data_IF_464564271816
#
_entry.id   IF_464564271816
#
_cell.length_a   1.000
_cell.length_b   1.000
_cell.length_c   1.000
_cell.angle_alpha   90.00
_cell.angle_beta   90.00
_cell.angle_gamma   90.00
#
_symmetry.space_group_name_H-M   'P 1'
#
loop_
_entity.id
_entity.type
_entity.pdbx_description
1 polymer ?
#
# COMPACT_ATOMS: atom_id res chain seq x y z
N UNK A 1 16.49 26.54 -49.82
CA UNK A 1 16.70 25.79 -48.40
C UNK A 1 15.72 25.14 -48.28
N UNK A 2 16.02 23.90 -48.72
CA UNK A 2 14.82 23.06 -49.08
C UNK A 2 15.10 21.82 -48.33
N UNK A 3 16.37 21.16 -47.44
CA UNK A 3 16.62 19.80 -47.28
C UNK A 3 16.07 19.32 -46.29
N UNK A 4 14.94 19.71 -45.64
CA UNK A 4 14.04 19.41 -44.74
C UNK A 4 13.02 18.77 -45.52
N UNK A 5 12.43 19.35 -46.28
CA UNK A 5 10.98 18.88 -47.15
C UNK A 5 11.06 17.62 -47.79
N UNK A 6 12.41 17.32 -47.95
CA UNK A 6 12.82 15.94 -48.36
C UNK A 6 12.66 14.47 -47.38
N UNK A 7 12.95 15.10 -46.24
CA UNK A 7 12.84 13.91 -45.03
C UNK A 7 11.71 13.31 -44.63
N UNK A 8 10.72 14.31 -44.86
CA UNK A 8 9.45 14.49 -44.25
C UNK A 8 8.13 14.08 -45.33
N UNK A 9 8.19 14.00 -46.67
CA UNK A 9 7.93 13.55 -48.02
C UNK A 9 6.77 12.10 -47.68
N UNK A 10 6.94 11.36 -47.27
CA UNK A 10 6.39 9.86 -47.09
C UNK A 10 5.88 9.87 -45.37
N UNK A 11 6.17 11.00 -44.73
CA UNK A 11 5.34 10.69 -43.21
C UNK A 11 3.75 11.13 -43.57
N UNK A 12 3.15 10.24 -42.93
CA UNK A 12 1.72 10.21 -42.46
C UNK A 12 1.43 10.03 -41.52
N UNK A 13 0.14 11.27 -40.56
CA UNK A 13 -0.13 11.44 -39.25
C UNK A 13 -0.59 10.52 -38.51
N UNK A 14 -0.36 10.22 -37.52
CA UNK A 14 -0.32 8.40 -36.89
C UNK A 14 -1.57 8.33 -35.75
N UNK A 15 -2.18 10.15 -35.60
CA UNK A 15 -3.40 10.14 -34.76
C UNK A 15 -3.45 11.36 -34.79
N UNK A 16 -5.00 11.68 -34.64
CA UNK A 16 -5.88 12.34 -34.13
C UNK A 16 -6.49 13.15 -35.67
N UNK A 17 -7.27 13.96 -35.37
CA UNK A 17 -8.30 14.95 -36.78
C UNK A 17 -7.54 14.88 -37.80
N UNK A 18 -6.19 14.42 -38.29
CA UNK A 18 -5.69 14.77 -39.03
C UNK A 18 -4.86 13.07 -39.91
N UNK A 19 -5.20 12.57 -38.86
CA UNK A 19 -4.91 10.85 -39.25
C UNK A 19 -4.81 10.31 -40.89
N UNK A 20 -3.69 10.01 -41.28
CA UNK A 20 -3.77 9.48 -42.74
C UNK A 20 -3.41 10.68 -43.84
N UNK A 21 -2.94 12.11 -43.09
CA UNK A 21 -3.10 12.86 -43.99
C UNK A 21 -1.27 13.05 -44.77
N UNK A 22 -1.03 12.99 -45.73
CA UNK A 22 0.36 12.80 -45.72
C UNK A 22 0.62 14.86 -44.70
N UNK A 23 1.89 15.00 -44.41
CA UNK A 23 2.16 16.00 -43.83
C UNK A 23 2.45 17.32 -44.84
N UNK A 24 2.60 17.32 -45.90
CA UNK A 24 2.05 18.13 -46.90
C UNK A 24 1.16 18.60 -47.82
N UNK A 25 -0.10 17.78 -47.43
CA UNK A 25 -0.98 18.52 -47.80
C UNK A 25 -2.03 19.11 -46.13
N UNK A 26 -1.64 19.40 -45.49
CA UNK A 26 -1.95 19.87 -44.26
C UNK A 26 -1.82 21.35 -44.70
N UNK A 27 -3.22 22.02 -44.55
CA UNK A 27 -3.25 23.56 -45.12
C UNK A 27 -2.41 24.37 -43.47
N UNK A 28 -2.03 25.42 -44.18
CA UNK A 28 -1.18 26.53 -43.48
C UNK A 28 -1.33 26.59 -42.21
N UNK A 29 -2.91 27.16 -41.89
CA UNK A 29 -3.97 26.81 -40.62
C UNK A 29 -3.81 26.04 -39.77
N UNK A 30 -3.90 24.91 -40.36
CA UNK A 30 -3.42 23.66 -39.53
C UNK A 30 -2.31 23.56 -38.72
N UNK A 31 -1.00 23.72 -40.11
CA UNK A 31 0.10 23.99 -39.26
C UNK A 31 0.49 24.66 -37.84
N UNK A 32 0.11 26.16 -38.59
CA UNK A 32 0.33 26.84 -36.81
C UNK A 32 -0.34 26.34 -35.74
N UNK A 33 -1.78 26.12 -35.64
CA UNK A 33 -2.54 25.52 -34.41
C UNK A 33 -1.45 24.32 -33.86
N UNK A 34 -1.40 23.01 -34.86
CA UNK A 34 -0.51 21.84 -34.40
C UNK A 34 0.66 22.23 -34.26
N UNK A 35 1.74 23.30 -34.48
CA UNK A 35 2.75 23.31 -33.83
C UNK A 35 2.59 24.33 -32.45
N UNK A 36 1.65 24.50 -32.02
CA UNK A 36 1.49 25.15 -30.34
C UNK A 36 1.13 24.08 -29.55
N UNK A 37 0.32 23.05 -29.99
CA UNK A 37 0.30 21.89 -29.09
C UNK A 37 -0.47 20.53 -30.20
N UNK A 38 0.42 20.12 -30.40
CA UNK A 38 0.05 18.68 -30.57
C UNK A 38 0.22 17.16 -30.07
N UNK A 39 -1.24 16.57 -29.10
CA UNK A 39 -0.91 16.08 -28.08
C UNK A 39 -0.20 14.31 -28.64
N UNK A 40 -1.25 14.36 -29.20
CA UNK A 40 -1.27 12.85 -30.08
C UNK A 40 -0.09 12.39 -30.86
N UNK A 41 0.85 13.13 -31.57
CA UNK A 41 2.28 12.95 -32.59
C UNK A 41 2.59 14.45 -32.91
N UNK A 42 4.00 13.81 -31.71
CA UNK A 42 4.98 14.60 -31.34
C UNK A 42 6.12 14.62 -32.39
N UNK A 43 5.72 13.45 -33.23
CA UNK A 43 6.42 13.50 -35.16
C UNK A 43 6.35 14.66 -35.81
N UNK A 44 4.94 15.04 -35.62
CA UNK A 44 3.81 15.75 -36.38
C UNK A 44 4.11 17.49 -35.73
N UNK A 45 4.04 17.29 -34.39
CA UNK A 45 4.46 18.57 -33.69
C UNK A 45 5.68 19.29 -34.06
N UNK A 46 7.02 18.66 -34.40
CA UNK A 46 8.00 19.01 -34.11
C UNK A 46 8.13 19.38 -35.79
N UNK A 47 7.23 18.86 -36.66
CA UNK A 47 7.46 19.02 -38.27
C UNK A 47 6.60 20.17 -38.36
N UNK A 48 5.29 20.61 -37.89
CA UNK A 48 4.50 22.11 -38.17
C UNK A 48 5.04 23.21 -37.24
N UNK A 49 6.07 22.47 -36.27
CA UNK A 49 6.89 23.81 -36.10
C UNK A 49 8.32 24.54 -36.79
N UNK A 50 8.74 23.55 -37.74
CA UNK A 50 9.74 23.88 -38.55
C UNK A 50 9.08 24.65 -39.53
N UNK A 51 8.05 23.62 -39.77
CA UNK A 51 6.91 24.58 -40.68
C UNK A 51 7.05 25.80 -40.75
N UNK A 52 6.16 25.95 -39.47
CA UNK A 52 5.33 27.46 -38.96
C UNK A 52 6.12 28.68 -39.11
N UNK A 53 7.51 27.95 -38.48
CA UNK A 53 8.71 29.24 -38.84
C UNK A 53 9.23 29.51 -39.73
N UNK A 54 9.51 28.78 -40.73
CA UNK A 54 9.76 29.04 -42.12
C UNK A 54 8.56 29.42 -43.09
N UNK A 55 7.32 29.63 -43.02
CA UNK A 55 6.33 30.25 -43.37
C UNK A 55 5.97 31.56 -42.79
N UNK A 56 6.42 31.98 -42.08
CA UNK A 56 6.41 33.19 -40.98
C UNK A 56 7.42 34.31 -41.34
N UNK A 57 8.36 33.71 -42.10
CA UNK A 57 10.01 33.96 -42.24
C UNK A 57 10.30 35.14 -43.69
N UNK A 58 9.73 34.93 -44.45
CA UNK A 58 9.46 35.72 -46.06
C UNK A 58 8.60 35.87 -46.53
N UNK A 59 8.22 37.63 -46.21
CA UNK A 59 7.51 38.61 -47.20
C UNK A 59 6.10 38.47 -47.68
N UNK A 60 5.08 39.07 -46.91
CA UNK A 60 4.27 39.39 -47.74
C UNK A 60 3.46 40.39 -46.83
N UNK A 61 3.55 41.73 -47.60
CA UNK A 61 2.73 43.25 -46.97
C UNK A 61 1.31 43.52 -46.27
N UNK A 62 1.01 44.67 -46.29
CA UNK A 62 -0.12 44.55 -45.40
C UNK A 62 -1.33 45.25 -46.22
N UNK A 63 -2.32 44.33 -46.27
CA UNK A 63 -3.70 44.83 -46.99
C UNK A 63 -4.32 45.78 -45.95
N UNK A 64 -4.95 46.73 -47.09
CA UNK A 64 -5.37 48.13 -46.27
C UNK A 64 -6.60 47.92 -45.55
N UNK A 65 -7.24 48.56 -44.74
CA UNK A 65 -8.49 48.88 -44.33
C UNK A 65 -9.71 48.11 -44.93
N UNK A 66 -10.87 47.56 -44.04
CA UNK A 66 -11.58 47.38 -44.04
C UNK A 66 -12.78 47.82 -43.01
N UNK A 67 -12.97 48.47 -42.39
CA UNK A 67 -13.80 48.39 -41.10
C UNK A 67 -15.11 47.89 -41.38
N UNK A 68 -15.72 47.36 -40.24
CA UNK A 68 -17.19 47.29 -39.58
C UNK A 68 -17.83 46.08 -39.85
N UNK A 69 -18.61 45.65 -38.72
CA UNK A 69 -20.05 45.04 -39.07
C UNK A 69 -19.76 43.52 -38.16
N UNK A 70 -19.29 43.54 -37.34
CA UNK A 70 -20.11 41.80 -36.42
C UNK A 70 -18.84 42.61 -35.49
N UNK A 71 -20.09 42.87 -34.07
CA UNK A 71 -19.94 42.80 -32.99
C UNK A 71 -20.75 41.52 -32.03
N UNK A 72 -20.23 41.14 -31.13
CA UNK A 72 -20.22 39.89 -30.51
C UNK A 72 -19.24 38.89 -30.66
N UNK A 73 -18.27 38.25 -30.50
CA UNK A 73 -17.96 38.46 -29.22
C UNK A 73 -15.98 38.94 -28.47
N UNK A 74 -15.56 39.93 -27.78
CA UNK A 74 -14.47 39.69 -27.52
C UNK A 74 -14.79 39.01 -26.14
N UNK A 75 -13.77 37.66 -26.07
CA UNK A 75 -13.46 37.06 -25.14
C UNK A 75 -12.39 37.99 -24.53
N UNK A 76 -13.15 38.46 -23.25
CA UNK A 76 -12.38 39.32 -22.19
C UNK A 76 -10.91 38.87 -21.94
N UNK A 77 -9.96 39.64 -22.01
CA UNK A 77 -8.60 39.42 -21.83
C UNK A 77 -8.81 39.76 -20.23
N UNK A 78 -9.96 39.08 -19.66
CA UNK A 78 -10.07 39.11 -18.04
C UNK A 78 -9.52 37.88 -17.80
N UNK A 79 -7.86 38.12 -17.32
CA UNK A 79 -7.05 36.95 -16.71
C UNK A 79 -7.92 35.87 -16.56
N UNK A 80 -7.37 34.51 -17.07
CA UNK A 80 -7.14 33.40 -17.53
C UNK A 80 -5.61 33.41 -16.00
N UNK A 81 -5.97 33.58 -14.62
CA UNK A 81 -5.43 33.17 -13.91
C UNK A 81 -6.63 31.87 -13.72
N UNK A 82 -5.78 30.68 -14.31
CA UNK A 82 -6.11 29.12 -14.36
C UNK A 82 -6.32 29.07 -12.88
N UNK A 83 -7.15 29.11 -12.59
CA UNK A 83 -7.57 28.41 -11.09
C UNK A 83 -6.39 27.37 -10.98
N UNK A 84 -5.10 27.61 -10.31
CA UNK A 84 -4.07 26.56 -9.88
C UNK A 84 -5.36 26.06 -8.57
N UNK A 85 -5.65 24.89 -8.51
CA UNK A 85 -6.47 24.69 -7.80
C UNK A 85 -5.85 24.72 -6.16
N UNK A 86 -6.87 25.81 -5.40
CA UNK A 86 -6.12 26.65 -4.09
C UNK A 86 -5.21 25.34 -3.85
N UNK A 87 -5.29 24.28 -3.08
CA UNK A 87 -4.18 23.16 -2.67
C UNK A 87 -3.14 23.58 -2.83
N UNK A 88 -2.78 23.56 -4.51
CA UNK A 88 -1.34 23.41 -5.53
C UNK A 88 -0.56 24.77 -5.08
N UNK A 89 -1.26 25.85 -4.97
CA UNK A 89 -0.73 27.10 -4.57
C UNK A 89 -0.12 27.28 -3.00
N UNK A 90 -0.83 26.70 -2.00
CA UNK A 90 -0.76 26.45 -0.36
C UNK A 90 0.79 25.61 -0.65
N UNK A 91 0.18 24.43 -1.42
CA UNK A 91 1.42 23.37 -1.17
C UNK A 91 2.68 24.07 -1.87
N UNK A 92 2.87 25.07 -2.86
CA UNK A 92 4.02 25.93 -3.51
C UNK A 92 4.96 26.39 -2.23
N UNK A 93 3.66 26.72 -2.16
CA UNK A 93 3.93 28.38 -0.67
C UNK A 93 4.50 27.82 0.54
N UNK A 94 4.23 26.25 1.13
CA UNK A 94 4.07 25.59 1.99
C UNK A 94 5.98 24.67 1.93
N UNK A 95 5.86 24.07 0.44
CA UNK A 95 7.27 23.55 0.02
C UNK A 95 8.00 25.10 -0.18
N UNK A 96 8.22 25.82 -0.23
CA UNK A 96 9.42 27.04 -0.78
C UNK A 96 9.33 27.44 0.93
N UNK A 97 8.51 27.75 1.76
CA UNK A 97 8.66 27.81 2.70
C UNK A 97 9.62 26.94 3.60
N UNK A 98 9.28 25.44 3.80
CA UNK A 98 10.60 24.47 3.76
C UNK A 98 11.64 24.52 3.65
N UNK A 99 11.65 24.79 2.58
CA UNK A 99 13.02 24.86 1.82
C UNK A 99 13.67 25.91 2.52
N UNK A 100 13.59 26.86 2.97
CA UNK A 100 14.15 28.55 3.22
C UNK A 100 14.05 28.32 4.90
N UNK A 101 13.60 26.69 5.31
CA UNK A 101 14.32 26.37 7.02
C UNK A 101 16.22 25.83 6.64
N UNK A 102 16.44 26.19 8.34
CA UNK A 102 17.77 25.54 8.48
C UNK A 102 17.59 24.21 8.41
N UNK A 103 18.56 23.27 7.89
CA UNK A 103 18.62 22.16 7.42
C UNK A 103 18.51 21.18 8.71
N UNK A 104 18.75 21.93 9.93
CA UNK A 104 18.63 21.24 11.39
C UNK A 104 16.65 21.18 11.85
N UNK A 105 16.26 22.53 11.43
CA UNK A 105 14.89 22.41 11.75
C UNK A 105 14.20 21.25 10.71
N UNK A 106 14.55 21.03 9.30
CA UNK A 106 13.87 20.31 8.72
C UNK A 106 14.23 18.76 9.36
N UNK A 107 14.95 18.27 9.78
CA UNK A 107 15.41 17.48 10.69
C UNK A 107 14.45 16.90 11.92
N UNK A 108 14.39 17.99 12.41
CA UNK A 108 13.49 18.05 13.50
C UNK A 108 12.04 17.94 13.23
N UNK A 109 11.65 18.60 11.90
CA UNK A 109 10.27 18.77 12.08
C UNK A 109 10.26 17.14 10.92
N UNK A 110 10.93 16.68 10.55
CA UNK A 110 11.02 15.01 10.06
C UNK A 110 10.90 14.30 10.99
N UNK A 111 11.74 14.25 11.57
CA UNK A 111 11.24 13.04 12.90
C UNK A 111 10.29 13.36 13.85
N UNK A 112 10.00 14.52 14.22
CA UNK A 112 8.75 14.58 14.43
C UNK A 112 7.40 14.52 13.87
N UNK A 113 7.34 14.07 12.74
CA UNK A 113 6.10 14.19 11.80
C UNK A 113 6.07 12.21 11.57
N UNK A 114 7.55 12.31 11.60
CA UNK A 114 7.65 10.21 11.85
C UNK A 114 7.48 9.61 12.85
N UNK A 115 7.54 10.02 14.03
CA UNK A 115 7.22 9.86 15.42
C UNK A 115 6.03 10.25 15.68
N UNK A 116 4.91 11.10 14.99
CA UNK A 116 3.37 11.08 14.83
C UNK A 116 2.96 10.52 14.32
N UNK A 117 3.17 9.86 12.84
CA UNK A 117 3.09 8.59 11.82
C UNK A 117 2.90 7.55 12.93
N UNK A 118 4.22 7.25 13.20
CA UNK A 118 4.85 6.07 13.75
C UNK A 118 3.96 5.67 15.18
N UNK A 119 3.56 6.57 15.58
CA UNK A 119 2.61 5.81 16.93
C UNK A 119 1.15 5.07 16.92
N UNK A 120 0.55 6.16 15.98
CA UNK A 120 -0.75 5.20 15.66
C UNK A 120 -0.65 4.12 14.60
N UNK A 121 0.22 4.33 14.21
CA UNK A 121 0.60 2.24 13.24
C UNK A 121 0.99 1.45 14.38
N UNK A 122 2.19 2.21 15.16
CA UNK A 122 2.61 0.92 16.17
C UNK A 122 1.06 0.62 17.11
N UNK A 123 0.60 1.45 17.75
CA UNK A 123 -0.35 0.92 18.33
C UNK A 123 -1.95 0.21 18.04
N UNK A 124 -1.96 0.73 16.27
CA UNK A 124 -2.70 -0.38 15.48
C UNK A 124 -2.18 -1.87 15.60
N UNK A 125 -1.20 -2.04 15.16
CA UNK A 125 -0.45 -3.33 14.95
C UNK A 125 -0.49 -3.92 16.65
N UNK A 126 0.08 -3.13 17.28
CA UNK A 126 0.07 -4.05 18.52
C UNK A 126 -1.44 -4.27 19.37
N UNK A 127 -2.23 -3.22 18.91
CA UNK A 127 -3.69 -4.14 19.06
C UNK A 127 -3.74 -5.30 17.97
N UNK A 128 -3.81 -5.56 17.02
CA UNK A 128 -4.13 -6.62 16.31
C UNK A 128 -3.26 -7.55 16.69
N UNK A 129 -1.74 -7.34 17.11
CA UNK A 129 -0.90 -8.23 17.72
C UNK A 129 -1.54 -9.14 19.15
N UNK A 130 -1.69 -8.30 19.62
CA UNK A 130 -2.81 -8.83 21.20
C UNK A 130 -3.84 -9.10 21.38
N UNK A 131 -4.47 -9.08 20.05
CA UNK A 131 -6.03 -9.42 20.09
C UNK A 131 -5.86 -10.85 18.72
N UNK A 132 -4.54 -11.15 18.28
CA UNK A 132 -4.63 -12.19 17.69
C UNK A 132 -3.33 -13.50 18.64
N UNK A 133 -3.04 -12.96 19.97
CA UNK A 133 -2.66 -13.81 20.46
C UNK A 133 -3.64 -14.14 21.84
N UNK A 134 -4.00 -13.07 21.97
CA UNK A 134 -5.17 -13.54 23.19
C UNK A 134 -6.38 -14.54 22.25
N UNK A 135 -6.75 -13.92 21.26
CA UNK A 135 -7.83 -15.73 20.72
C UNK A 135 -7.19 -16.75 20.88
N UNK A 136 -5.96 -16.90 20.17
CA UNK A 136 -5.07 -18.04 20.53
C UNK A 136 -4.76 -18.59 21.78
N UNK A 137 -4.46 -17.78 22.87
CA UNK A 137 -4.75 -18.29 23.97
C UNK A 137 -5.50 -19.18 24.64
N UNK A 138 -7.00 -17.98 24.60
CA UNK A 138 -8.18 -18.39 24.53
C UNK A 138 -8.35 -19.51 24.23
N UNK A 139 -8.31 -19.83 22.43
CA UNK A 139 -8.66 -21.32 21.94
C UNK A 139 -8.05 -22.21 22.64
N UNK A 140 -6.09 -22.35 23.10
CA UNK A 140 -5.74 -23.19 23.59
C UNK A 140 -5.57 -23.63 25.17
N UNK A 141 -6.48 -22.22 26.15
CA UNK A 141 -6.65 -22.61 27.23
C UNK A 141 -8.11 -23.57 27.39
N UNK A 142 -9.04 -23.11 26.65
CA UNK A 142 -10.46 -23.70 26.54
C UNK A 142 -10.00 -25.68 25.47
N UNK A 143 -9.40 -25.72 24.73
CA UNK A 143 -8.71 -26.93 24.39
C UNK A 143 -8.33 -27.90 25.58
N UNK A 144 -7.33 -27.29 26.34
CA UNK A 144 -6.79 -27.85 27.80
C UNK A 144 -7.93 -27.85 28.45
N UNK A 145 -8.74 -27.46 28.72
CA UNK A 145 -10.04 -27.25 29.93
C UNK A 145 -11.14 -28.33 29.16
N UNK A 146 -10.89 -28.64 27.86
CA UNK A 146 -11.88 -29.74 27.05
C UNK A 146 -11.43 -30.88 27.61
N UNK A 147 -10.16 -31.30 27.34
CA UNK A 147 -8.86 -31.93 27.23
C UNK A 147 -9.19 -32.65 28.91
N UNK A 148 -9.19 -31.65 30.02
CA UNK A 148 -9.28 -32.10 31.54
C UNK A 148 -10.14 -32.20 31.58
N UNK A 149 -10.94 -32.27 31.28
CA UNK A 149 -12.96 -32.65 31.58
C UNK A 149 -13.01 -34.15 31.00
N UNK A 150 -12.33 -34.09 29.66
CA UNK A 150 -12.10 -35.76 29.07
C UNK A 150 -11.72 -36.66 30.11
N UNK A 151 -10.14 -36.23 30.14
CA UNK A 151 -9.55 -37.09 31.32
C UNK A 151 -9.65 -37.41 32.40
N UNK A 152 -10.79 -36.41 33.30
CA UNK A 152 -11.43 -36.79 34.73
C UNK A 152 -12.46 -37.43 34.69
N UNK A 153 -13.36 -37.50 33.32
CA UNK A 153 -14.31 -38.19 32.95
C UNK A 153 -13.68 -39.69 32.93
N UNK A 154 -13.24 -40.11 32.21
CA UNK A 154 -12.17 -41.20 32.04
C UNK A 154 -11.84 -41.87 33.17
N UNK A 155 -10.91 -40.80 33.89
CA UNK A 155 -10.65 -41.33 35.82
C UNK A 155 -11.85 -42.08 36.40
N UNK A 156 -12.83 -41.35 35.86
CA UNK A 156 -13.94 -41.19 36.75
C UNK A 156 -14.50 -42.68 36.80
N UNK A 157 -14.68 -43.17 35.56
CA UNK A 157 -15.09 -44.11 34.91
C UNK A 157 -14.27 -45.00 35.06
N UNK A 158 -13.06 -45.07 34.99
CA UNK A 158 -11.98 -46.44 35.40
C UNK A 158 -12.40 -46.51 36.92
N UNK A 159 -12.25 -45.24 37.91
CA UNK A 159 -12.88 -45.42 39.40
C UNK A 159 -13.62 -46.54 39.56
N UNK A 160 -15.19 -46.15 38.71
CA UNK A 160 -16.32 -46.73 38.78
C UNK A 160 -16.63 -47.80 38.65
N UNK A 161 -16.03 -48.62 37.21
CA UNK A 161 -15.88 -49.85 36.69
C UNK A 161 -14.34 -50.95 37.90
N UNK A 162 -13.45 -50.04 38.67
CA UNK A 162 -13.36 -50.77 39.49
C UNK A 162 -13.70 -50.86 40.81
N UNK A 163 -14.51 -49.96 41.31
CA UNK A 163 -15.07 -49.81 42.25
C UNK A 163 -16.62 -50.69 42.13
N UNK A 164 -17.12 -51.48 41.01
CA UNK A 164 -18.05 -52.43 40.71
C UNK A 164 -17.52 -54.09 40.18
N UNK A 165 -16.12 -53.95 40.06
CA UNK A 165 -15.40 -55.24 39.76
C UNK A 165 -14.79 -55.55 40.94
N UNK A 166 -14.77 -55.11 42.21
CA UNK A 166 -13.88 -54.98 43.22
C UNK A 166 -15.05 -55.70 44.33
N UNK A 167 -16.18 -55.61 44.12
CA UNK A 167 -16.97 -56.15 45.39
C UNK A 167 -17.51 -57.99 45.39
N UNK A 168 -16.46 -58.04 44.80
CA UNK A 168 -16.56 -59.90 44.26
C UNK A 168 -15.14 -60.21 44.70
N UNK A 169 -13.75 -59.67 45.12
CA UNK A 169 -12.89 -60.36 45.44
C UNK A 169 -12.09 -60.01 46.93
N UNK A 170 -13.18 -58.72 47.07
CA UNK A 170 -12.18 -58.31 48.34
C UNK A 170 -12.50 -58.85 49.37
N UNK A 171 -11.08 -59.78 50.03
CA UNK A 171 -10.58 -60.49 50.97
C UNK A 171 -10.36 -58.77 52.62
N UNK A 172 -10.81 -59.02 53.28
CA UNK A 172 -11.37 -58.25 54.40
C UNK A 172 -9.31 -57.49 54.26
N UNK A 173 -9.25 -56.42 54.36
CA UNK A 173 -8.18 -55.91 55.11
C UNK A 173 -7.15 -54.33 54.06
N UNK A 174 -7.68 -54.05 52.78
CA UNK A 174 -6.99 -53.45 51.97
C UNK A 174 -7.19 -51.68 52.64
N UNK A 175 -6.33 -51.14 53.15
CA UNK A 175 -6.85 -49.83 53.10
C UNK A 175 -6.81 -48.96 51.79
N UNK A 176 -7.70 -47.67 52.52
CA UNK A 176 -7.92 -46.94 51.26
C UNK A 176 -6.51 -45.57 50.67
N UNK A 177 -5.26 -45.58 51.48
CA UNK A 177 -4.09 -44.88 51.41
C UNK A 177 -3.81 -45.41 50.25
N UNK A 178 -4.04 -46.51 49.45
CA UNK A 178 -3.06 -47.04 48.61
C UNK A 178 -3.62 -46.70 47.07
N UNK A 179 -4.87 -46.45 46.75
CA UNK A 179 -5.48 -45.89 46.20
C UNK A 179 -4.90 -44.54 45.81
N UNK A 180 -4.68 -43.14 46.60
CA UNK A 180 -4.46 -41.81 46.13
C UNK A 180 -2.68 -42.02 45.81
N UNK A 181 -1.91 -42.39 46.01
CA UNK A 181 -0.54 -42.78 45.46
C UNK A 181 -0.24 -42.29 43.89
N UNK A 182 -0.82 -43.32 42.98
CA UNK A 182 -0.79 -43.75 41.79
C UNK A 182 -1.37 -42.64 40.99
N UNK A 183 -2.74 -41.59 41.51
CA UNK A 183 -3.06 -40.74 40.83
C UNK A 183 -2.54 -39.65 40.85
N UNK A 184 -2.23 -39.16 42.04
CA UNK A 184 -0.63 -38.19 42.40
C UNK A 184 0.09 -38.70 41.38
N UNK A 185 1.12 -39.44 41.38
CA UNK A 185 1.93 -39.43 40.44
C UNK A 185 1.92 -39.70 39.07
N UNK A 186 0.80 -39.42 38.27
CA UNK A 186 0.34 -39.45 36.96
C UNK A 186 -0.49 -37.97 36.90
N UNK A 187 -0.78 -37.29 37.79
CA UNK A 187 -1.09 -35.95 38.01
C UNK A 187 0.35 -35.03 37.45
N UNK A 188 0.99 -35.42 38.62
CA UNK A 188 2.55 -34.94 38.55
C UNK A 188 3.51 -35.26 37.13
N UNK A 189 3.14 -36.39 36.63
CA UNK A 189 3.47 -37.10 34.60
C UNK A 189 3.46 -35.71 34.00
N UNK A 190 1.49 -35.70 34.63
CA UNK A 190 1.20 -34.85 32.98
C UNK A 190 1.35 -33.24 33.12
N UNK A 191 1.80 -32.56 34.51
CA UNK A 191 2.09 -31.40 34.59
C UNK A 191 3.45 -31.35 34.19
N UNK A 192 4.63 -32.47 34.75
CA UNK A 192 6.10 -31.95 34.12
C UNK A 192 6.36 -32.01 32.25
N UNK A 193 5.76 -33.32 32.05
CA UNK A 193 5.57 -33.17 30.40
C UNK A 193 5.06 -32.03 30.14
N UNK A 194 3.42 -31.28 30.32
CA UNK A 194 3.29 -30.23 30.24
C UNK A 194 4.11 -28.75 30.11
N UNK A 195 4.51 -28.81 31.34
CA UNK A 195 5.45 -27.77 31.51
C UNK A 195 6.81 -27.88 30.74
N UNK A 196 7.53 -28.97 30.37
CA UNK A 196 8.74 -29.76 29.50
C UNK A 196 8.01 -28.61 28.15
N UNK A 197 6.92 -29.37 27.49
CA UNK A 197 6.71 -28.88 25.95
C UNK A 197 6.42 -27.56 25.85
N UNK A 198 5.74 -26.53 27.02
CA UNK A 198 5.67 -25.10 26.70
C UNK A 198 7.04 -25.00 26.39
N UNK A 199 8.15 -24.91 28.01
CA UNK A 199 9.42 -24.18 27.71
C UNK A 199 10.14 -24.55 26.80
N UNK A 200 9.88 -25.90 25.80
CA UNK A 200 10.37 -26.47 24.78
C UNK A 200 10.06 -25.62 23.53
N UNK A 201 9.05 -25.22 23.50
CA UNK A 201 7.99 -24.35 22.57
C UNK A 201 8.60 -22.99 22.71
N UNK A 202 8.75 -22.38 23.87
CA UNK A 202 9.39 -20.85 24.15
C UNK A 202 10.58 -20.97 23.74
N UNK A 203 11.50 -21.84 23.88
CA UNK A 203 13.07 -22.24 23.60
C UNK A 203 12.91 -21.72 21.96
N UNK A 204 12.50 -22.90 21.31
CA UNK A 204 12.18 -22.78 19.76
C UNK A 204 11.91 -21.39 19.43
N UNK A 205 10.89 -20.68 20.03
CA UNK A 205 9.98 -19.28 19.18
C UNK A 205 11.44 -17.94 19.86
N UNK A 206 12.13 -18.60 20.93
CA UNK A 206 13.42 -17.63 21.05
C UNK A 206 14.69 -17.78 20.70
N UNK A 207 15.05 -18.93 20.28
CA UNK A 207 15.66 -19.49 19.10
C UNK A 207 16.01 -18.64 17.66
N UNK A 208 14.43 -19.16 16.88
CA UNK A 208 14.00 -18.72 15.56
C UNK A 208 14.18 -16.79 15.68
N UNK A 209 13.96 -16.54 16.70
CA UNK A 209 13.91 -15.29 16.42
C UNK A 209 15.37 -14.32 16.82
N UNK A 210 16.07 -15.32 17.33
CA UNK A 210 17.54 -14.68 16.91
C UNK A 210 18.35 -15.16 16.34
N UNK A 211 17.85 -16.47 15.11
CA UNK A 211 18.56 -16.66 13.72
C UNK A 211 17.93 -14.86 12.65
N UNK A 212 16.47 -14.77 13.06
CA UNK A 212 16.10 -13.83 11.78
C UNK A 212 16.37 -12.10 12.15
N UNK A 213 17.53 -12.08 13.22
CA UNK A 213 18.63 -10.78 13.64
C UNK A 213 19.35 -10.80 12.91
N UNK A 214 20.00 -11.97 12.58
CA UNK A 214 21.89 -12.36 11.97
C UNK A 214 21.86 -12.33 10.93
N UNK A 215 20.76 -12.45 9.82
CA UNK A 215 20.43 -12.10 8.16
C UNK A 215 19.63 -10.99 7.91
#
# INVERSE_FOLDING_TARGET
MDGWRHRFKQAVVRAGPLEGARYLDVTADWLTRAGRHYPEDKRFEKFARMASDVTVAPDAQPPAAVEDAALLERPCRVARRAAVPLPLRLFRQARAKLVALPKSARLWLLLSCLLFLAKPLAVVVLARLLGAIARLVLRRVLHLVGHLAEQLLEELLQQASEAVTVPFSAGHGQCPAQLSWPLLTQLLLTVTTSMAGAFGHYLYIRLCRRVMRVV
#
